data_IF_319446730880
#
_entry.id   IF_319446730880
#
_cell.length_a   1.000
_cell.length_b   1.000
_cell.length_c   1.000
_cell.angle_alpha   90.00
_cell.angle_beta   90.00
_cell.angle_gamma   90.00
#
_symmetry.space_group_name_H-M   'P 1'
#
loop_
_entity.id
_entity.type
_entity.pdbx_description
1 polymer ?
#
# COMPACT_ATOMS: atom_id res chain seq x y z
N UNK A 1 16.33 -78.09 21.28
CA UNK A 1 15.58 -77.51 21.45
C UNK A 1 15.89 -75.80 21.95
N UNK A 2 15.74 -75.03 21.24
CA UNK A 2 14.59 -74.68 20.50
C UNK A 2 14.53 -73.26 20.21
N UNK A 3 14.91 -72.46 18.74
CA UNK A 3 14.22 -71.44 18.50
C UNK A 3 14.64 -69.78 19.17
N UNK A 4 15.29 -68.91 18.39
CA UNK A 4 15.12 -67.76 18.40
C UNK A 4 14.20 -66.60 18.56
N UNK A 5 13.94 -65.09 19.04
CA UNK A 5 14.56 -64.48 18.04
C UNK A 5 15.24 -62.93 18.93
N UNK A 6 16.14 -62.30 18.66
CA UNK A 6 16.09 -60.63 18.91
C UNK A 6 15.32 -60.13 18.82
N UNK A 7 14.48 -59.25 20.05
CA UNK A 7 13.64 -58.80 19.35
C UNK A 7 14.27 -56.92 19.75
N UNK A 8 13.76 -56.91 17.88
CA UNK A 8 13.74 -55.09 18.24
C UNK A 8 13.45 -54.28 18.93
N UNK A 9 13.77 -53.28 19.62
CA UNK A 9 12.90 -53.03 20.39
C UNK A 9 12.93 -51.36 19.61
N UNK A 10 11.75 -50.97 19.13
CA UNK A 10 10.77 -50.29 18.17
C UNK A 10 10.89 -48.83 19.61
N UNK A 11 11.74 -48.03 19.34
CA UNK A 11 11.49 -46.54 19.58
C UNK A 11 10.33 -46.07 19.61
N UNK A 12 9.71 -45.66 20.76
CA UNK A 12 8.92 -44.89 21.07
C UNK A 12 8.32 -43.90 20.30
N UNK A 13 7.16 -43.78 19.27
CA UNK A 13 6.96 -42.77 18.50
C UNK A 13 6.96 -41.33 18.92
N UNK A 14 7.56 -40.61 19.36
CA UNK A 14 8.17 -39.70 19.59
C UNK A 14 7.33 -38.08 18.89
N UNK A 15 6.11 -38.71 18.15
CA UNK A 15 5.99 -38.19 16.89
C UNK A 15 4.67 -37.05 16.73
N UNK A 16 4.16 -37.19 17.82
CA UNK A 16 2.68 -36.67 17.94
C UNK A 16 2.42 -34.56 17.79
N UNK A 17 3.48 -34.66 18.96
CA UNK A 17 3.43 -33.02 19.92
C UNK A 17 4.78 -32.09 18.95
N UNK A 18 5.51 -32.69 18.57
CA UNK A 18 6.74 -31.69 17.91
C UNK A 18 5.79 -31.53 16.54
N UNK A 19 5.22 -32.60 15.93
CA UNK A 19 4.68 -32.43 14.81
C UNK A 19 3.37 -31.10 14.80
N UNK A 20 2.77 -31.33 15.64
CA UNK A 20 1.17 -30.48 16.08
C UNK A 20 1.62 -29.01 16.22
N UNK A 21 3.07 -28.88 17.11
CA UNK A 21 3.31 -27.58 17.27
C UNK A 21 4.12 -27.26 16.19
N UNK A 22 4.67 -27.92 15.21
CA UNK A 22 5.70 -27.00 14.08
C UNK A 22 4.24 -26.91 12.83
N UNK A 23 3.12 -27.60 12.67
CA UNK A 23 1.96 -27.20 12.25
C UNK A 23 1.43 -25.71 12.33
N UNK A 24 1.44 -25.92 13.78
CA UNK A 24 0.66 -24.14 14.58
C UNK A 24 1.49 -23.09 14.14
N UNK A 25 2.97 -23.88 14.26
CA UNK A 25 3.74 -22.71 13.98
C UNK A 25 3.64 -21.76 12.91
N UNK A 26 3.34 -22.65 11.94
CA UNK A 26 3.87 -22.73 10.20
C UNK A 26 2.16 -21.74 10.02
N UNK A 27 1.11 -22.46 10.97
CA UNK A 27 -0.25 -21.65 10.48
C UNK A 27 -0.56 -20.04 11.20
N UNK A 28 0.34 -20.04 11.99
CA UNK A 28 0.54 -19.12 13.06
C UNK A 28 1.26 -17.99 12.02
N UNK A 29 2.50 -17.86 11.33
CA UNK A 29 3.60 -17.24 10.52
C UNK A 29 2.60 -17.27 8.87
N UNK A 30 2.15 -17.97 8.58
CA UNK A 30 1.16 -17.98 7.38
C UNK A 30 -0.34 -16.92 7.47
N UNK A 31 -1.08 -16.97 8.73
CA UNK A 31 -1.79 -15.83 9.41
C UNK A 31 -0.78 -14.63 9.07
N UNK A 32 -0.31 -14.75 10.05
CA UNK A 32 0.65 -13.44 10.30
C UNK A 32 1.13 -12.53 9.22
N UNK A 33 1.69 -13.34 8.38
CA UNK A 33 2.60 -13.20 7.00
C UNK A 33 1.11 -12.77 5.66
N UNK A 34 0.14 -14.00 5.35
CA UNK A 34 -0.83 -13.93 4.77
C UNK A 34 -1.74 -12.70 4.86
N UNK A 35 -2.54 -12.26 5.90
CA UNK A 35 -2.78 -11.22 6.30
C UNK A 35 -2.14 -9.85 6.20
N UNK A 36 -0.76 -9.64 6.35
CA UNK A 36 0.17 -8.54 5.48
C UNK A 36 0.02 -8.62 4.41
N UNK A 37 0.00 -9.25 3.58
CA UNK A 37 0.20 -9.37 2.28
C UNK A 37 -0.60 -9.14 1.46
N UNK A 38 -1.95 -9.83 1.58
CA UNK A 38 -3.21 -9.10 1.17
C UNK A 38 -3.75 -7.93 1.11
N UNK A 39 -3.05 -7.09 2.35
CA UNK A 39 -3.33 -5.67 2.06
C UNK A 39 -2.15 -5.05 1.34
N UNK A 40 -2.69 -4.62 0.45
CA UNK A 40 -1.78 -3.35 -0.66
C UNK A 40 -2.07 -1.98 0.32
N UNK A 41 -1.54 -2.09 1.37
CA UNK A 41 -1.25 -0.81 2.67
C UNK A 41 0.11 -0.58 1.80
N UNK A 42 -0.02 0.55 0.74
CA UNK A 42 1.10 1.55 0.48
C UNK A 42 1.93 1.53 1.96
N UNK A 43 3.20 1.99 1.65
CA UNK A 43 4.25 1.88 2.81
C UNK A 43 3.52 3.39 2.59
N UNK A 44 2.76 3.45 4.36
CA UNK A 44 2.28 5.06 4.71
C UNK A 44 3.76 5.19 5.84
N UNK A 45 4.77 5.89 5.04
CA UNK A 45 6.13 6.25 5.87
C UNK A 45 5.60 7.27 7.28
N UNK A 46 5.37 5.75 8.22
CA UNK A 46 5.42 6.60 9.38
C UNK A 46 6.75 7.04 10.04
N UNK A 47 6.32 8.75 10.34
CA UNK A 47 7.42 9.35 11.26
C UNK A 47 7.67 8.89 12.42
N UNK A 48 8.46 8.53 12.73
CA UNK A 48 8.65 7.81 14.34
C UNK A 48 8.89 8.96 14.92
N UNK A 49 7.94 10.03 15.76
CA UNK A 49 7.67 10.72 16.59
C UNK A 49 7.21 9.77 17.85
N UNK A 50 8.78 9.85 18.65
CA UNK A 50 9.24 9.33 20.14
C UNK A 50 8.81 10.55 20.71
N UNK A 51 7.95 10.72 21.94
CA UNK A 51 7.72 11.84 22.86
C UNK A 51 6.65 12.43 23.23
N UNK A 52 5.43 11.74 23.91
CA UNK A 52 4.46 11.86 25.02
C UNK A 52 3.68 13.69 25.27
N UNK A 53 2.50 13.05 25.00
CA UNK A 53 1.84 14.07 26.07
C UNK A 53 0.39 13.94 25.24
N UNK A 54 -0.61 13.49 25.80
CA UNK A 54 -2.29 13.68 26.20
C UNK A 54 -3.23 13.72 25.12
N UNK A 55 -4.17 13.06 24.97
CA UNK A 55 -5.31 12.73 25.07
C UNK A 55 -6.19 13.85 24.09
N UNK A 56 -6.32 14.06 22.81
CA UNK A 56 -7.45 14.30 22.55
C UNK A 56 -8.03 12.96 21.06
N UNK A 57 -8.97 11.96 21.25
CA UNK A 57 -9.33 11.61 20.09
C UNK A 57 -9.61 12.35 19.19
N UNK A 58 -9.42 12.49 17.94
CA UNK A 58 -9.97 13.30 16.35
C UNK A 58 -10.05 12.06 15.56
N UNK A 59 -11.23 12.22 15.23
CA UNK A 59 -11.62 10.81 13.98
C UNK A 59 -10.42 11.45 12.77
N UNK A 60 -10.08 9.67 12.25
CA UNK A 60 -9.24 9.84 10.91
C UNK A 60 -8.77 10.90 10.12
N UNK A 61 -7.45 11.13 10.52
CA UNK A 61 -6.40 11.90 9.62
C UNK A 61 -6.15 11.95 8.15
N UNK A 62 -7.62 12.58 7.44
CA UNK A 62 -7.08 13.51 6.18
C UNK A 62 -6.05 13.51 5.83
N UNK A 63 -4.99 13.33 5.21
CA UNK A 63 -3.55 13.77 5.49
C UNK A 63 -4.03 15.21 4.69
N UNK A 64 -4.07 16.10 5.11
CA UNK A 64 -4.53 17.62 4.90
C UNK A 64 -3.00 18.00 4.20
N UNK A 65 -2.62 18.03 2.51
CA UNK A 65 -1.07 17.84 2.65
C UNK A 65 -1.33 19.67 2.38
N UNK A 66 -0.99 20.25 3.06
CA UNK A 66 -0.65 21.66 3.51
C UNK A 66 0.49 22.41 2.22
N UNK A 67 -0.31 23.13 1.31
CA UNK A 67 0.40 23.69 0.09
C UNK A 67 0.79 24.63 0.40
N UNK A 68 2.09 25.32 0.19
CA UNK A 68 2.50 26.55 0.17
C UNK A 68 1.48 27.50 0.05
N UNK A 69 1.83 28.80 0.50
CA UNK A 69 0.94 30.10 0.05
C UNK A 69 2.39 30.19 -1.17
N UNK A 70 0.82 29.95 -2.67
CA UNK A 70 1.21 30.36 -3.78
C UNK A 70 0.17 31.24 -4.55
N UNK A 71 0.93 32.16 -5.25
CA UNK A 71 0.35 32.68 -6.35
C UNK A 71 0.49 32.47 -7.47
N UNK A 72 -1.08 32.55 -8.06
CA UNK A 72 -1.71 31.96 -9.76
C UNK A 72 -3.09 32.77 -10.59
N UNK A 73 -3.18 32.51 -11.43
CA UNK A 73 -4.20 33.45 -11.82
C UNK A 73 -5.29 32.48 -10.92
N UNK A 74 -7.01 33.83 -10.47
CA UNK A 74 -7.90 32.93 -10.00
C UNK A 74 -8.68 32.21 -11.25
N UNK A 75 -9.61 30.60 -10.72
CA UNK A 75 -10.25 30.12 -11.83
C UNK A 75 -11.15 30.95 -12.01
N UNK A 76 -11.09 30.66 -13.05
CA UNK A 76 -12.62 31.41 -13.58
C UNK A 76 -14.34 30.49 -13.52
N UNK A 77 -15.01 30.44 -12.44
CA UNK A 77 -15.94 29.76 -12.49
C UNK A 77 -16.76 29.80 -13.35
N UNK A 78 -17.34 30.90 -14.08
CA UNK A 78 -18.50 31.08 -15.36
C UNK A 78 -17.36 30.84 -16.72
N UNK A 79 -16.41 30.81 -16.30
CA UNK A 79 -15.55 30.57 -18.23
C UNK A 79 -15.13 29.35 -17.89
N UNK A 80 -15.61 28.64 -19.22
CA UNK A 80 -14.87 26.83 -19.04
C UNK A 80 -13.29 26.93 -19.83
N UNK A 81 -12.39 26.17 -19.09
CA UNK A 81 -10.83 26.29 -19.13
C UNK A 81 -10.85 26.03 -20.89
N UNK A 82 -12.06 25.13 -21.25
CA UNK A 82 -12.30 24.65 -22.79
C UNK A 82 -13.18 24.50 -23.28
N UNK A 83 -13.69 25.06 -25.13
CA UNK A 83 -15.22 25.19 -25.03
C UNK A 83 -15.06 24.12 -26.63
N UNK A 84 -14.31 23.74 -26.90
CA UNK A 84 -13.92 23.10 -28.31
C UNK A 84 -13.93 21.37 -28.09
N UNK A 85 -13.67 20.90 -26.87
CA UNK A 85 -12.69 19.58 -26.53
C UNK A 85 -14.15 19.45 -25.01
N UNK A 86 -14.28 17.93 -25.00
CA UNK A 86 -14.61 17.43 -23.80
C UNK A 86 -13.97 17.44 -22.62
N UNK A 87 -13.92 18.22 -21.54
CA UNK A 87 -13.14 18.04 -20.53
C UNK A 87 -13.60 17.17 -19.31
N UNK A 88 -14.29 16.19 -19.26
CA UNK A 88 -15.12 15.24 -18.22
C UNK A 88 -16.06 14.52 -18.81
N UNK A 89 -15.69 13.35 -18.54
CA UNK A 89 -16.42 12.00 -18.67
C UNK A 89 -18.40 12.12 -17.96
N UNK A 90 -18.91 11.52 -18.51
CA UNK A 90 -19.75 11.09 -17.75
C UNK A 90 -19.73 10.57 -16.21
N UNK A 91 -19.03 10.00 -16.05
CA UNK A 91 -18.95 8.93 -14.84
C UNK A 91 -17.87 10.45 -13.85
N UNK A 92 -17.55 11.76 -14.23
CA UNK A 92 -16.66 12.47 -13.49
C UNK A 92 -15.16 12.36 -13.43
N UNK A 93 -14.83 11.45 -14.39
CA UNK A 93 -13.42 11.84 -14.16
C UNK A 93 -12.88 13.03 -15.23
N UNK A 94 -11.52 13.51 -14.78
CA UNK A 94 -11.13 14.60 -15.66
C UNK A 94 -10.50 13.83 -17.03
N UNK A 95 -10.63 14.68 -18.12
CA UNK A 95 -9.91 14.06 -19.73
C UNK A 95 -8.42 15.63 -19.33
N UNK A 96 -7.10 14.95 -19.34
CA UNK A 96 -5.99 15.91 -19.28
C UNK A 96 -6.16 16.57 -20.28
N UNK A 97 -6.43 17.97 -20.80
CA UNK A 97 -5.55 18.60 -21.67
C UNK A 97 -5.26 19.94 -21.56
N UNK A 98 -4.31 20.35 -22.43
CA UNK A 98 -3.76 21.73 -22.37
C UNK A 98 -4.48 22.74 -21.76
N UNK A 99 -3.98 23.46 -20.75
CA UNK A 99 -5.43 24.47 -20.18
C UNK A 99 -5.98 24.15 -18.73
N UNK A 100 -6.76 22.54 -18.77
CA UNK A 100 -7.17 22.38 -18.25
C UNK A 100 -6.91 21.49 -16.62
N UNK A 101 -5.53 22.13 -16.57
CA UNK A 101 -4.65 21.93 -14.69
C UNK A 101 -3.50 23.07 -14.94
N UNK A 102 -3.21 23.25 -13.48
CA UNK A 102 -2.03 24.64 -12.87
C UNK A 102 -0.21 23.50 -12.87
N UNK A 103 -0.02 23.18 -13.50
CA UNK A 103 1.40 22.78 -13.62
C UNK A 103 1.64 22.49 -11.65
N UNK A 104 1.92 24.20 -11.60
CA UNK A 104 2.23 24.30 -10.39
C UNK A 104 1.83 23.76 -9.26
N UNK A 105 0.63 23.80 -9.37
CA UNK A 105 0.03 23.13 -7.94
C UNK A 105 0.22 21.96 -8.12
N UNK A 106 -0.04 20.94 -8.99
CA UNK A 106 0.13 20.21 -9.09
C UNK A 106 1.25 19.51 -8.87
N UNK A 107 2.19 19.92 -9.27
CA UNK A 107 3.91 19.43 -8.80
C UNK A 107 3.93 19.62 -7.23
N UNK A 108 3.49 20.46 -6.42
CA UNK A 108 3.51 20.69 -5.17
C UNK A 108 3.46 19.81 -4.82
N UNK A 109 1.76 19.45 -5.10
CA UNK A 109 1.08 18.12 -4.80
C UNK A 109 1.60 16.91 -4.37
N UNK A 110 2.54 16.51 -5.79
CA UNK A 110 3.36 15.20 -5.87
C UNK A 110 4.23 15.42 -4.78
N UNK A 111 4.83 16.59 -5.59
CA UNK A 111 6.23 16.87 -4.27
C UNK A 111 6.14 16.59 -2.74
N UNK A 112 4.98 17.18 -2.30
CA UNK A 112 5.00 16.90 -0.81
C UNK A 112 4.63 15.36 -0.68
N UNK A 113 4.39 14.71 -1.57
CA UNK A 113 3.73 13.28 -1.32
C UNK A 113 5.33 12.45 -1.57
N UNK A 114 6.32 12.90 -1.93
CA UNK A 114 7.35 12.14 -2.81
C UNK A 114 7.05 11.23 -3.63
N UNK A 115 6.27 11.13 -4.93
CA UNK A 115 5.32 10.42 -5.31
C UNK A 115 6.82 10.13 -6.37
N UNK A 116 7.24 8.71 -6.71
CA UNK A 116 8.30 8.41 -7.43
C UNK A 116 6.93 7.76 -8.86
N UNK A 117 7.35 7.89 -10.27
CA UNK A 117 6.26 7.65 -11.27
C UNK A 117 7.54 6.23 -11.96
N UNK A 118 6.85 5.58 -11.69
CA UNK A 118 7.31 4.26 -12.81
C UNK A 118 7.17 4.18 -13.76
N UNK A 119 8.05 4.45 -14.95
CA UNK A 119 7.32 3.90 -16.26
C UNK A 119 7.97 2.79 -17.04
N UNK A 120 7.59 1.76 -17.27
CA UNK A 120 7.74 0.96 -17.96
C UNK A 120 7.45 0.97 -19.64
N UNK A 121 8.67 0.66 -20.16
CA UNK A 121 8.67 0.24 -21.67
C UNK A 121 9.00 -0.90 -22.35
N UNK A 122 8.36 -1.59 -22.62
CA UNK A 122 8.92 -2.59 -23.94
C UNK A 122 9.65 -2.66 -24.97
N UNK A 123 10.93 -3.42 -24.96
CA UNK A 123 11.15 -2.97 -26.48
C UNK A 123 11.94 -4.61 -26.89
N UNK A 124 10.50 -4.99 -27.65
CA UNK A 124 10.98 -6.79 -28.10
C UNK A 124 11.25 -6.26 -30.16
N UNK A 125 12.12 -7.19 -30.56
CA UNK A 125 12.57 -6.90 -31.74
C UNK A 125 12.41 -5.83 -32.35
N UNK A 126 12.61 -6.04 -33.45
CA UNK A 126 12.71 -4.67 -34.24
C UNK A 126 11.05 -4.54 -35.64
#
# INVERSE_FOLDING_TARGET
>A
MAELPWTKAGKPKRCSLHSVIFLLIVMLVLVFFGTGVLNPRIPMLGTRQEGTGEAAGRPTSLQVVTLPRMVYPQPMVLTPSRKDVLVLTPWLAPIIWEGTFNIDILNEQFRQQNVTIGLTVFAIKK
#
